data_IF_589669711080
#
_entry.id   IF_589669711080
#
_cell.length_a   1.000
_cell.length_b   1.000
_cell.length_c   1.000
_cell.angle_alpha   90.00
_cell.angle_beta   90.00
_cell.angle_gamma   90.00
#
_symmetry.space_group_name_H-M   'P 1'
#
loop_
_entity.id
_entity.type
_entity.pdbx_description
1 polymer ?
#
# COMPACT_ATOMS: atom_id res chain seq x y z
N UNK A 1 10.63 -9.19 -6.52
CA UNK A 1 9.50 -9.54 -6.74
C UNK A 1 8.80 -7.84 -6.23
N UNK A 2 7.89 -7.42 -7.00
CA UNK A 2 7.53 -5.88 -6.63
C UNK A 2 6.62 -6.41 -5.69
N UNK A 3 6.65 -5.41 -4.72
CA UNK A 3 5.91 -5.01 -3.47
C UNK A 3 4.72 -4.23 -3.36
N UNK A 4 3.86 -3.51 -3.14
CA UNK A 4 2.75 -2.89 -2.93
C UNK A 4 2.51 -2.75 -1.25
N UNK A 5 2.36 -1.80 -0.63
CA UNK A 5 1.99 -0.99 0.58
C UNK A 5 1.41 -0.38 0.53
N UNK A 6 -0.21 -0.36 0.69
CA UNK A 6 -0.85 0.53 0.42
C UNK A 6 -2.01 1.04 1.63
N UNK A 7 -2.32 1.82 1.93
CA UNK A 7 -3.30 2.97 3.06
C UNK A 7 -4.59 2.97 2.15
N UNK A 8 -5.64 2.77 2.46
CA UNK A 8 -6.77 3.69 1.86
C UNK A 8 -8.07 4.03 2.63
N UNK A 9 -8.52 5.53 2.51
CA UNK A 9 -9.33 6.01 3.23
C UNK A 9 -10.50 6.02 2.47
N UNK A 10 -11.59 5.17 2.86
CA UNK A 10 -13.05 4.66 1.57
C UNK A 10 -14.11 4.93 2.62
N UNK A 11 -15.10 6.23 2.05
CA UNK A 11 -16.33 6.66 2.55
C UNK A 11 -17.56 5.96 1.94
N UNK A 12 -18.92 5.75 2.22
CA UNK A 12 -19.90 5.67 1.98
C UNK A 12 -20.87 6.06 2.49
N UNK A 13 -21.84 7.17 2.36
CA UNK A 13 -23.16 7.40 3.50
C UNK A 13 -22.66 8.31 4.15
N UNK A 14 -22.96 7.65 5.50
CA UNK A 14 -22.22 8.62 6.98
C UNK A 14 -20.75 7.54 7.58
N UNK A 15 -20.57 6.87 7.14
CA UNK A 15 -19.18 5.96 7.33
C UNK A 15 -17.76 5.82 6.40
N UNK A 16 -16.96 6.10 6.96
CA UNK A 16 -15.45 5.86 6.71
C UNK A 16 -14.73 4.80 7.45
N UNK A 17 -14.15 4.05 6.37
CA UNK A 17 -12.90 3.02 6.90
C UNK A 17 -11.81 3.41 6.48
N UNK A 18 -11.01 3.79 7.20
CA UNK A 18 -9.50 4.18 7.29
C UNK A 18 -8.63 2.74 7.37
N UNK A 19 -7.60 2.97 6.64
CA UNK A 19 -6.35 1.79 7.13
C UNK A 19 -5.64 0.76 5.83
N UNK A 20 -4.99 -0.19 6.85
CA UNK A 20 -4.20 -1.33 5.11
C UNK A 20 -5.12 -2.06 4.37
N UNK A 21 -4.82 -1.81 3.24
CA UNK A 21 -5.77 -2.55 2.27
C UNK A 21 -5.00 -3.66 2.29
N UNK A 22 -6.56 -4.84 2.26
CA UNK A 22 -5.83 -6.32 2.45
C UNK A 22 -6.51 -6.45 0.74
N UNK A 23 -6.38 -8.20 0.38
CA UNK A 23 -6.37 -8.73 -0.71
C UNK A 23 -7.96 -8.63 -0.62
N UNK A 24 -8.66 -9.27 -1.78
CA UNK A 24 -10.33 -8.89 -2.11
C UNK A 24 -11.03 -7.69 -1.69
N UNK A 25 -10.01 -6.15 -1.88
CA UNK A 25 -10.52 -5.04 -1.95
C UNK A 25 -10.89 -4.76 -3.83
N UNK A 26 -11.85 -4.39 -3.83
CA UNK A 26 -12.72 -4.17 -5.57
C UNK A 26 -13.03 -2.86 -6.06
N UNK A 27 -12.26 -2.21 -7.14
CA UNK A 27 -13.66 -0.96 -7.91
C UNK A 27 -14.41 -1.73 -8.41
N UNK A 28 -15.30 -0.60 -7.78
CA UNK A 28 -17.01 -0.58 -8.20
C UNK A 28 -17.18 -0.09 -9.54
N UNK A 29 -16.49 0.97 -9.92
CA UNK A 29 -16.96 1.44 -10.97
C UNK A 29 -15.59 2.04 -11.74
N UNK A 30 -15.12 2.91 -10.97
CA UNK A 30 -14.06 3.40 -11.74
C UNK A 30 -12.69 3.86 -10.47
N UNK A 31 -11.42 3.35 -10.73
CA UNK A 31 -10.53 3.90 -9.56
C UNK A 31 -9.49 4.46 -10.53
N UNK A 32 -8.86 5.75 -10.48
CA UNK A 32 -7.72 6.29 -11.29
C UNK A 32 -6.62 6.60 -9.85
N UNK A 33 -6.22 6.27 -10.83
CA UNK A 33 -4.37 6.36 -9.99
C UNK A 33 -3.28 6.57 -10.88
N UNK A 34 -2.49 7.52 -10.08
CA UNK A 34 -1.71 8.30 -10.93
C UNK A 34 0.27 7.38 -10.21
N UNK A 35 0.76 6.52 -10.81
CA UNK A 35 2.04 5.76 -10.79
C UNK A 35 2.60 6.51 -11.27
N UNK A 36 3.83 6.65 -10.23
CA UNK A 36 5.31 7.54 -10.26
C UNK A 36 6.56 6.55 -10.12
N UNK A 37 7.30 6.33 -10.83
CA UNK A 37 8.20 5.58 -10.70
C UNK A 37 9.46 6.12 -9.85
N UNK A 38 10.44 6.03 -8.93
CA UNK A 38 11.63 6.79 -8.72
C UNK A 38 12.95 5.90 -9.09
N UNK A 39 13.26 6.46 -10.13
CA UNK A 39 14.44 5.47 -10.79
C UNK A 39 16.07 5.93 -10.04
N UNK A 40 16.42 5.24 -10.22
CA UNK A 40 18.32 4.94 -9.26
C UNK A 40 17.59 5.02 -7.68
N UNK A 41 16.62 4.22 -7.64
CA UNK A 41 16.71 3.38 -5.88
C UNK A 41 16.85 1.95 -5.57
N UNK A 42 17.60 2.37 -4.77
CA UNK A 42 18.06 0.95 -4.16
C UNK A 42 17.23 0.08 -3.11
N UNK A 43 16.05 0.66 -3.06
CA UNK A 43 14.93 0.96 -2.28
C UNK A 43 14.60 -0.55 -2.21
N UNK A 44 14.44 -1.59 -1.26
CA UNK A 44 13.67 -2.43 -0.93
C UNK A 44 13.62 -3.28 0.51
N UNK A 45 12.37 -4.64 0.36
CA UNK A 45 11.57 -4.90 1.85
C UNK A 45 12.71 -5.83 2.36
N UNK A 46 13.05 -5.38 3.56
CA UNK A 46 14.09 -6.48 4.64
C UNK A 46 13.48 -6.50 5.52
N UNK A 47 13.50 -7.92 6.31
CA UNK A 47 13.18 -8.21 7.27
C UNK A 47 13.59 -7.76 8.53
N UNK A 48 12.74 -6.98 9.78
CA UNK A 48 13.13 -6.17 10.33
C UNK A 48 13.12 -7.05 11.81
N UNK A 49 13.81 -7.49 13.01
CA UNK A 49 13.78 -8.18 13.75
C UNK A 49 13.27 -7.69 15.05
N UNK A 50 13.03 -6.57 14.95
CA UNK A 50 12.11 -5.67 16.30
C UNK A 50 11.00 -5.92 15.97
N UNK A 51 10.25 -5.90 14.96
CA UNK A 51 9.19 -5.87 14.64
C UNK A 51 8.21 -6.88 14.31
N UNK A 52 9.02 -7.86 13.02
CA UNK A 52 8.74 -9.10 12.57
C UNK A 52 8.33 -9.13 11.83
N UNK A 53 8.33 -7.60 10.58
CA UNK A 53 7.92 -7.86 9.20
C UNK A 53 9.24 -7.22 8.33
N UNK A 54 8.45 -7.16 7.37
CA UNK A 54 9.77 -6.42 6.43
C UNK A 54 9.46 -5.16 5.83
N UNK A 55 10.41 -4.26 6.40
CA UNK A 55 10.44 -3.18 6.42
C UNK A 55 11.01 -2.08 5.61
N UNK A 56 10.74 -1.18 4.96
CA UNK A 56 11.49 -0.56 4.08
C UNK A 56 12.78 0.07 3.86
N UNK A 57 14.02 -0.29 3.24
CA UNK A 57 15.48 -0.18 3.33
C UNK A 57 15.91 0.37 2.30
N UNK A 58 17.00 0.83 2.42
CA UNK A 58 17.65 2.05 1.37
C UNK A 58 18.85 1.43 1.27
#
# INVERSE_FOLDING_TARGET
EPVLHLHAACGREDHTHTGCVRLGVRTWLVLEAIVMEIVGSSAVRRPDPGSGFDLLNV
#
